data_IF_974967512977
#
_entry.id   IF_974967512977
#
_cell.length_a   1.000
_cell.length_b   1.000
_cell.length_c   1.000
_cell.angle_alpha   90.00
_cell.angle_beta   90.00
_cell.angle_gamma   90.00
#
_symmetry.space_group_name_H-M   'P 1'
#
loop_
_entity.id
_entity.type
_entity.pdbx_description
1 polymer ?
#
# COMPACT_ATOMS: atom_id res chain seq x y z
N UNK A 1 -8.63 19.27 -3.49
CA UNK A 1 -8.75 17.64 -4.00
C UNK A 1 -8.44 17.46 -5.46
N UNK A 2 -7.31 16.41 -5.06
CA UNK A 2 -6.26 15.77 -6.59
C UNK A 2 -6.69 15.60 -7.74
N UNK A 3 -6.53 15.51 -8.56
CA UNK A 3 -6.48 14.80 -9.91
C UNK A 3 -7.00 13.41 -10.16
N UNK A 4 -5.96 12.79 -8.74
CA UNK A 4 -5.90 10.98 -8.78
C UNK A 4 -6.70 10.69 -8.16
N UNK A 5 -7.55 11.52 -7.01
CA UNK A 5 -8.47 10.88 -6.44
C UNK A 5 -9.71 9.49 -6.50
N UNK A 6 -9.66 9.98 -7.40
CA UNK A 6 -10.85 8.79 -8.00
C UNK A 6 -9.89 7.27 -8.48
N UNK A 7 -8.73 7.57 -8.73
CA UNK A 7 -8.18 6.35 -9.26
C UNK A 7 -8.28 4.75 -8.83
N UNK A 8 -8.38 4.29 -7.77
CA UNK A 8 -8.87 3.23 -7.41
C UNK A 8 -9.88 2.87 -7.73
N UNK A 9 -10.97 4.10 -7.46
CA UNK A 9 -12.24 3.97 -7.94
C UNK A 9 -12.35 3.13 -9.55
N UNK A 10 -11.83 4.21 -10.27
CA UNK A 10 -12.20 3.75 -11.71
C UNK A 10 -11.44 2.64 -11.91
N UNK A 11 -9.89 2.46 -11.31
CA UNK A 11 -9.83 1.02 -11.83
C UNK A 11 -10.69 0.00 -11.30
N UNK A 12 -11.30 0.08 -10.39
CA UNK A 12 -12.59 -1.52 -9.98
C UNK A 12 -13.79 -1.29 -10.94
N UNK A 13 -13.84 0.24 -10.82
CA UNK A 13 -15.06 0.47 -12.22
C UNK A 13 -15.16 -0.53 -13.66
N UNK A 14 -13.72 -0.03 -14.00
CA UNK A 14 -13.12 -0.64 -15.66
C UNK A 14 -13.14 -2.41 -14.99
N UNK A 15 -12.47 -2.61 -14.25
CA UNK A 15 -12.52 -4.45 -14.03
C UNK A 15 -13.79 -4.99 -13.83
N UNK A 16 -14.73 -3.86 -13.24
CA UNK A 16 -15.98 -4.93 -13.07
C UNK A 16 -16.53 -4.56 -14.53
N UNK A 17 -16.33 -3.65 -15.08
CA UNK A 17 -16.94 -3.65 -16.51
C UNK A 17 -16.76 -4.86 -17.39
N UNK A 18 -15.19 -5.60 -17.42
CA UNK A 18 -14.39 -6.70 -18.42
C UNK A 18 -14.93 -7.72 -17.71
N UNK A 19 -15.30 -7.76 -16.46
CA UNK A 19 -15.93 -9.04 -15.72
C UNK A 19 -17.31 -9.08 -16.32
N UNK A 20 -17.68 -8.26 -16.38
CA UNK A 20 -19.23 -7.91 -16.84
C UNK A 20 -19.43 -8.60 -18.61
N UNK A 21 -18.21 -8.59 -18.97
CA UNK A 21 -18.41 -9.73 -20.24
C UNK A 21 -17.58 -10.98 -20.05
N UNK A 22 -17.37 -11.35 -19.35
CA UNK A 22 -16.57 -12.38 -18.90
C UNK A 22 -15.32 -12.88 -18.94
N UNK A 23 -14.63 -11.40 -19.32
CA UNK A 23 -13.19 -11.33 -19.00
C UNK A 23 -12.66 -11.10 -17.60
N UNK A 24 -12.65 -12.03 -16.78
CA UNK A 24 -12.05 -12.20 -15.77
C UNK A 24 -11.60 -13.20 -15.19
N UNK A 25 -10.71 -13.16 -14.10
CA UNK A 25 -9.74 -14.17 -13.06
C UNK A 25 -11.33 -15.30 -13.10
N UNK A 26 -10.73 -16.47 -12.77
CA UNK A 26 -11.72 -17.50 -11.78
C UNK A 26 -11.75 -17.63 -10.63
N UNK A 27 -10.68 -16.93 -10.11
CA UNK A 27 -10.83 -16.64 -8.50
C UNK A 27 -9.41 -15.76 -8.08
N UNK A 28 -9.20 -15.72 -7.10
CA UNK A 28 -8.19 -14.95 -6.25
C UNK A 28 -6.81 -15.11 -6.63
N UNK A 29 -6.59 -16.41 -7.15
CA UNK A 29 -4.88 -16.97 -7.79
C UNK A 29 -4.43 -16.23 -8.79
N UNK A 30 -5.32 -16.17 -9.85
CA UNK A 30 -4.98 -14.93 -11.02
C UNK A 30 -4.17 -14.08 -9.71
N UNK A 31 -4.86 -12.75 -9.74
CA UNK A 31 -4.65 -11.67 -9.39
C UNK A 31 -3.05 -12.07 -8.17
N UNK A 32 -3.27 -12.93 -7.59
CA UNK A 32 -2.29 -13.08 -6.72
C UNK A 32 -1.14 -13.60 -7.50
N UNK A 33 -1.27 -13.95 -8.59
CA UNK A 33 0.18 -14.43 -9.49
C UNK A 33 0.42 -13.29 -10.14
N UNK A 34 -0.11 -11.95 -10.07
CA UNK A 34 0.03 -11.02 -10.70
C UNK A 34 0.40 -9.85 -10.49
N UNK A 35 0.66 -10.11 -8.92
CA UNK A 35 1.23 -9.38 -8.00
C UNK A 35 3.02 -9.92 -7.90
N UNK A 36 3.02 -11.13 -7.86
CA UNK A 36 4.28 -11.32 -8.00
C UNK A 36 5.05 -11.10 -8.98
N UNK A 37 4.20 -11.08 -9.82
CA UNK A 37 4.77 -11.31 -11.03
C UNK A 37 5.57 -9.73 -11.67
N UNK A 38 5.00 -8.52 -11.19
CA UNK A 38 4.66 -7.25 -11.05
C UNK A 38 6.17 -6.99 -10.27
N UNK A 39 6.02 -7.21 -9.10
CA UNK A 39 6.80 -7.33 -8.15
C UNK A 39 8.72 -6.98 -9.06
N UNK A 40 8.51 -8.56 -9.40
CA UNK A 40 9.73 -9.26 -10.03
C UNK A 40 9.93 -8.44 -10.96
N UNK A 41 9.26 -7.62 -11.84
CA UNK A 41 9.25 -6.91 -12.96
C UNK A 41 9.37 -5.38 -12.53
N UNK A 42 9.63 -4.76 -11.61
CA UNK A 42 10.24 -3.62 -10.71
C UNK A 42 11.39 -4.12 -10.19
N UNK A 43 11.50 -5.66 -9.68
CA UNK A 43 12.73 -5.80 -9.41
C UNK A 43 14.15 -5.70 -10.26
N UNK A 44 13.41 -5.97 -11.23
CA UNK A 44 14.77 -5.79 -12.53
C UNK A 44 14.15 -4.82 -12.87
N UNK A 45 14.13 -3.80 -12.88
CA UNK A 45 14.34 -2.61 -13.69
C UNK A 45 14.46 -1.48 -12.82
N UNK A 46 14.70 -1.48 -11.47
CA UNK A 46 15.25 -0.16 -10.34
C UNK A 46 16.44 0.12 -10.32
N UNK A 47 16.82 0.87 -10.65
CA UNK A 47 18.36 1.04 -10.64
C UNK A 47 18.77 1.23 -12.36
N UNK A 48 17.95 1.24 -13.25
CA UNK A 48 18.49 1.14 -14.45
C UNK A 48 18.02 2.16 -15.09
N UNK A 49 17.58 3.09 -14.52
CA UNK A 49 17.34 4.87 -14.73
C UNK A 49 16.29 4.92 -15.66
N UNK A 50 15.33 4.19 -15.99
CA UNK A 50 14.20 4.20 -16.91
C UNK A 50 13.30 4.72 -15.79
N UNK A 51 12.38 5.85 -14.92
CA UNK A 51 11.88 5.66 -14.41
C UNK A 51 10.12 5.95 -14.76
N UNK A 52 10.30 6.09 -16.30
CA UNK A 52 9.06 5.99 -17.27
C UNK A 52 8.62 4.68 -17.07
N UNK A 53 9.37 3.92 -17.67
CA UNK A 53 9.04 1.96 -17.73
C UNK A 53 8.35 1.89 -15.86
N UNK A 54 9.51 2.24 -15.16
CA UNK A 54 9.15 1.79 -13.38
C UNK A 54 8.00 2.49 -12.92
N UNK A 55 7.77 3.48 -13.71
CA UNK A 55 5.81 4.29 -13.42
C UNK A 55 4.73 3.24 -13.74
N UNK A 56 5.30 2.65 -15.02
CA UNK A 56 4.52 1.71 -15.68
C UNK A 56 4.28 0.64 -15.06
N UNK A 57 5.07 -0.12 -14.62
CA UNK A 57 5.47 -1.07 -13.72
C UNK A 57 4.40 -1.07 -12.03
N UNK A 58 4.51 0.24 -11.39
CA UNK A 58 3.73 0.54 -10.33
C UNK A 58 2.56 0.89 -10.81
N UNK A 59 2.49 0.95 -11.74
CA UNK A 59 0.58 1.50 -11.97
C UNK A 59 -0.03 -0.25 -12.43
N UNK A 60 0.79 -0.57 -12.73
CA UNK A 60 0.41 -2.31 -13.27
C UNK A 60 0.57 -3.27 -11.96
N UNK A 61 1.16 -3.46 -10.97
CA UNK A 61 1.10 -3.58 -9.73
C UNK A 61 0.11 -3.07 -8.68
N UNK A 62 -0.39 -1.69 -8.83
CA UNK A 62 -1.47 -1.27 -8.29
C UNK A 62 -2.54 -1.79 -8.86
N UNK A 63 -3.03 -1.77 -9.73
CA UNK A 63 -4.09 -2.48 -10.51
C UNK A 63 -4.23 -4.13 -10.22
N UNK A 64 -3.08 -4.58 -10.49
CA UNK A 64 -3.38 -6.20 -9.88
C UNK A 64 -3.73 -6.26 -8.25
N UNK A 65 -3.32 -5.32 -7.52
CA UNK A 65 -3.89 -5.05 -6.02
C UNK A 65 -4.88 -5.06 -6.47
N UNK A 66 -5.55 -3.84 -7.26
CA UNK A 66 -7.14 -3.69 -7.23
C UNK A 66 -7.87 -4.82 -7.46
N UNK A 67 -7.55 -6.05 -8.55
CA UNK A 67 -7.58 -6.91 -9.21
C UNK A 67 -7.79 -8.03 -7.64
N UNK A 68 -6.90 -7.96 -7.20
CA UNK A 68 -7.03 -8.89 -6.09
C UNK A 68 -8.12 -8.76 -4.81
N UNK A 69 -8.02 -7.52 -4.42
CA UNK A 69 -9.01 -6.96 -3.63
C UNK A 69 -10.39 -7.22 -4.36
N UNK A 70 -11.17 -7.24 -5.49
CA UNK A 70 -12.06 -7.35 -5.97
C UNK A 70 -12.56 -8.69 -6.01
N UNK A 71 -11.46 -9.69 -6.34
CA UNK A 71 -11.78 -11.16 -6.40
C UNK A 71 -12.11 -11.75 -4.89
N UNK A 72 -11.15 -11.11 -3.49
CA UNK A 72 -11.89 -11.50 -2.47
C UNK A 72 -12.75 -10.88 -1.70
N UNK A 73 -13.74 -9.60 -2.93
CA UNK A 73 -14.45 -8.89 -2.28
C UNK A 73 -14.43 -7.92 -1.31
N UNK A 74 -13.29 -7.39 -1.26
CA UNK A 74 -13.03 -6.30 -0.46
C UNK A 74 -12.98 -4.97 -1.44
N UNK A 75 -13.29 -3.91 -0.99
CA UNK A 75 -13.11 -2.27 -1.83
C UNK A 75 -11.76 -2.10 -1.64
N UNK A 76 -11.35 -1.56 -2.55
CA UNK A 76 -9.41 -1.18 -2.25
C UNK A 76 -9.52 0.00 -1.81
N UNK A 77 -10.15 1.03 -2.10
CA UNK A 77 -10.13 1.85 -1.40
C UNK A 77 -10.75 2.36 -0.08
N UNK A 78 -11.60 1.06 0.49
CA UNK A 78 -11.61 1.34 1.99
C UNK A 78 -10.57 0.55 2.69
N UNK A 79 -10.21 0.02 2.10
CA UNK A 79 -8.99 -1.20 2.64
C UNK A 79 -7.76 -0.23 2.80
N UNK A 80 -7.48 0.49 1.45
CA UNK A 80 -6.42 1.98 2.10
C UNK A 80 -6.74 2.50 2.92
N UNK A 81 -7.85 3.32 3.17
CA UNK A 81 -8.32 4.38 4.15
C UNK A 81 -7.65 3.27 5.39
N UNK A 82 -8.15 2.30 5.67
CA UNK A 82 -8.20 2.00 7.01
C UNK A 82 -6.51 1.77 7.36
N UNK A 83 -5.75 1.55 5.98
CA UNK A 83 -4.41 1.80 6.31
C UNK A 83 -3.35 2.64 6.65
N UNK A 84 -4.03 3.83 6.05
CA UNK A 84 -3.96 5.15 6.04
C UNK A 84 -4.17 5.70 7.62
N UNK A 85 -5.73 5.13 7.74
CA UNK A 85 -5.73 6.02 9.69
C UNK A 85 -4.94 4.81 10.37
N UNK A 86 -4.72 3.61 10.27
CA UNK A 86 -3.75 3.25 11.01
C UNK A 86 -2.29 3.63 11.55
N UNK A 87 -1.95 4.21 10.40
CA UNK A 87 -0.51 4.31 10.14
C UNK A 87 -0.17 5.70 10.99
N UNK A 88 -1.32 6.44 10.40
CA UNK A 88 -1.59 8.42 11.27
C UNK A 88 -1.67 7.88 12.69
N UNK A 89 -2.55 6.91 13.51
CA UNK A 89 -2.57 6.71 14.68
C UNK A 89 -1.32 6.48 15.09
N UNK A 90 -0.61 5.34 14.55
CA UNK A 90 0.70 4.28 15.03
C UNK A 90 1.71 5.96 14.98
N UNK A 91 2.01 6.29 13.78
CA UNK A 91 2.98 7.69 13.75
C UNK A 91 2.57 8.79 14.72
N UNK A 92 1.03 8.98 14.97
CA UNK A 92 0.63 10.25 15.77
C UNK A 92 1.64 9.82 17.42
N UNK A 93 1.16 8.67 17.84
CA UNK A 93 1.76 7.52 18.92
C UNK A 93 3.38 8.02 19.22
N UNK A 94 3.69 7.69 17.72
CA UNK A 94 5.32 8.32 18.00
C UNK A 94 5.94 9.68 18.51
N UNK A 95 4.82 9.99 17.61
CA UNK A 95 5.63 11.24 17.95
C UNK A 95 5.37 11.98 19.58
N UNK A 96 4.22 11.31 19.92
CA UNK A 96 3.75 12.10 21.39
C UNK A 96 4.89 11.58 22.25
N UNK A 97 5.17 9.89 21.94
CA UNK A 97 6.32 9.34 22.71
C UNK A 97 7.86 9.71 22.94
N UNK A 98 8.03 9.96 21.56
CA UNK A 98 9.29 10.96 21.10
C UNK A 98 9.17 12.66 22.13
N UNK A 99 7.98 13.01 21.75
CA UNK A 99 8.27 14.48 22.94
C UNK A 99 8.33 14.13 24.26
N UNK A 100 7.66 12.85 24.54
CA UNK A 100 7.75 12.37 25.81
C UNK A 100 9.08 12.36 26.51
N UNK A 101 9.95 11.49 26.24
CA UNK A 101 11.51 11.33 25.47
C UNK A 101 12.17 12.51 25.71
N UNK A 102 12.19 13.61 24.95
CA UNK A 102 12.75 14.47 24.80
C UNK A 102 13.62 14.49 23.08
N UNK A 103 12.93 13.75 22.32
CA UNK A 103 13.82 13.45 21.25
C UNK A 103 12.99 13.62 19.89
N UNK A 104 14.21 14.34 19.41
CA UNK A 104 13.74 14.87 18.08
C UNK A 104 13.65 14.07 16.91
N UNK A 105 12.47 14.09 16.10
CA UNK A 105 12.26 13.05 15.56
C UNK A 105 13.03 12.98 14.04
N UNK A 106 13.76 14.68 13.98
CA UNK A 106 14.37 14.97 12.32
C UNK A 106 15.43 14.84 12.65
N UNK A 107 16.47 14.42 14.51
CA UNK A 107 17.43 14.15 14.53
C UNK A 107 18.02 12.52 14.78
N UNK A 108 16.69 12.22 15.30
CA UNK A 108 16.77 10.69 15.41
C UNK A 108 17.73 10.05 14.37
N UNK A 109 18.26 9.03 14.84
CA UNK A 109 18.54 7.68 14.03
C UNK A 109 17.49 6.72 13.63
N UNK A 110 17.79 6.23 12.40
CA UNK A 110 16.83 5.23 12.10
C UNK A 110 16.80 4.18 13.09
N UNK A 111 17.71 3.75 13.48
CA UNK A 111 17.98 2.60 14.97
C UNK A 111 16.30 3.25 16.25
N UNK A 112 16.86 4.45 16.01
CA UNK A 112 15.64 5.30 17.16
C UNK A 112 14.37 5.17 16.83
N UNK A 113 14.24 5.67 15.64
CA UNK A 113 12.54 5.71 15.14
C UNK A 113 12.27 4.51 15.23
N UNK A 114 12.97 3.34 14.69
CA UNK A 114 12.31 1.92 14.28
C UNK A 114 12.17 1.52 15.89
N UNK A 115 12.88 1.76 16.88
CA UNK A 115 12.57 1.40 18.36
C UNK A 115 11.03 2.12 18.84
N UNK A 116 11.12 3.17 18.72
CA UNK A 116 9.86 4.02 18.69
C UNK A 116 8.66 3.43 18.11
N UNK A 117 8.80 3.01 16.91
CA UNK A 117 7.69 2.29 16.23
C UNK A 117 7.31 0.83 16.66
N UNK A 118 8.43 0.48 16.82
CA UNK A 118 7.64 -0.83 17.54
C UNK A 118 7.20 -1.34 18.79
N UNK A 119 7.78 -0.18 19.78
CA UNK A 119 6.82 0.51 20.78
C UNK A 119 5.78 0.31 20.85
N UNK A 120 5.23 1.73 19.88
CA UNK A 120 3.99 1.78 19.51
C UNK A 120 3.20 0.62 19.17
N UNK A 121 4.17 0.22 18.08
CA UNK A 121 3.30 -0.83 17.64
C UNK A 121 2.69 -2.63 18.36
N UNK A 122 3.57 -2.29 19.27
CA UNK A 122 3.85 -3.15 20.18
C UNK A 122 3.00 -3.34 21.72
N UNK A 123 2.83 -1.92 21.29
CA UNK A 123 1.86 -1.38 22.94
C UNK A 123 0.82 -2.09 23.71
N UNK A 124 0.20 -2.24 22.08
CA UNK A 124 -0.84 -2.70 23.15
C UNK A 124 -0.73 -4.65 23.65
N UNK A 125 0.04 -4.77 23.18
CA UNK A 125 0.50 -6.10 23.81
C UNK A 125 1.20 -6.28 24.92
N UNK A 126 2.09 -4.68 25.18
CA UNK A 126 2.75 -4.78 26.42
C UNK A 126 1.64 -4.04 27.53
N UNK A 127 1.68 -4.24 28.56
CA UNK A 127 0.75 -4.05 29.56
C UNK A 127 1.46 -2.61 30.19
#
# INVERSE_FOLDING_TARGET
>A
MTENDGSLARALAVQRRAAAVGFDWPDALGPVAKVREEVTEIEGEWGKGNGEKLEDEIGDLLFAVVNLARKLAIDPATALERANEKFERRFGAVERLAVSRGIDLGRASLEALDELWEEVKGGRSRP
#
